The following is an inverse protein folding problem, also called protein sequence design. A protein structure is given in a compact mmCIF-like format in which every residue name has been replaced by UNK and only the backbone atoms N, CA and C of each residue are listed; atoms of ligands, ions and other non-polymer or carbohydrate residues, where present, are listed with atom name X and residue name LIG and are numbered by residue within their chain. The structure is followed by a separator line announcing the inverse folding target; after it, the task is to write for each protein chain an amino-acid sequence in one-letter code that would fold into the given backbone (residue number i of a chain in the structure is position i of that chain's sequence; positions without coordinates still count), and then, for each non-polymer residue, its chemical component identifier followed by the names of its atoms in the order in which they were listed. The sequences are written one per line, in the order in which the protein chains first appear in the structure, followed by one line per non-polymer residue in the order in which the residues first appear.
data_IF_914429454745
#
_entry.id   IF_914429454745
#
_cell.length_a   1.000
_cell.length_b   1.000
_cell.length_c   1.000
_cell.angle_alpha   90.00
_cell.angle_beta   90.00
_cell.angle_gamma   90.00
#
_symmetry.space_group_name_H-M   'P 1'
#
loop_
_entity.id
_entity.type
_entity.pdbx_description
1 polymer ?
#
# COMPACT_ATOMS: atom_id res chain seq x y z
N UNK A 1 20.36 23.61 16.06
CA UNK A 1 19.43 22.98 15.48
C UNK A 1 19.58 21.99 14.88
N UNK A 2 20.39 21.02 15.46
CA UNK A 2 20.07 18.90 16.03
C UNK A 2 20.16 19.01 17.10
N UNK A 3 18.57 18.14 17.47
CA UNK A 3 18.88 18.37 19.36
C UNK A 3 18.70 19.48 19.97
N UNK A 4 18.35 18.64 20.97
CA UNK A 4 19.09 19.95 22.23
C UNK A 4 20.19 19.53 22.63
N UNK A 5 21.11 20.84 22.33
CA UNK A 5 22.62 20.81 22.18
C UNK A 5 23.24 20.17 23.36
N UNK A 6 22.47 19.50 24.77
CA UNK A 6 22.77 18.58 25.36
C UNK A 6 22.95 17.00 25.47
N UNK A 7 22.77 16.48 24.08
CA UNK A 7 23.02 14.96 24.23
C UNK A 7 24.01 14.59 23.38
N UNK A 8 24.64 13.97 24.35
CA UNK A 8 26.18 13.65 23.74
C UNK A 8 26.05 12.49 23.00
N UNK A 9 26.29 12.45 21.94
CA UNK A 9 26.78 11.89 20.38
C UNK A 9 27.56 10.87 20.58
N UNK A 10 27.62 9.91 20.88
CA UNK A 10 28.86 9.01 20.46
C UNK A 10 29.08 8.30 18.97
N UNK A 11 29.52 8.97 18.16
CA UNK A 11 29.82 8.23 16.80
C UNK A 11 30.86 6.85 16.55
N UNK A 12 29.95 5.84 15.80
CA UNK A 12 30.58 4.58 15.81
C UNK A 12 31.65 4.88 15.02
N UNK A 13 32.34 3.50 15.36
CA UNK A 13 33.25 2.71 14.22
C UNK A 13 32.77 2.81 12.72
N UNK A 14 33.64 3.79 11.39
CA UNK A 14 33.07 3.78 10.15
C UNK A 14 33.18 2.28 9.96
N UNK A 15 32.02 1.56 9.24
CA UNK A 15 31.96 0.73 8.80
C UNK A 15 33.02 0.09 7.53
N UNK A 16 33.30 1.32 6.71
CA UNK A 16 34.32 0.44 5.81
C UNK A 16 35.75 1.83 6.37
N UNK A 17 36.84 1.09 6.71
CA UNK A 17 38.25 1.62 7.31
C UNK A 17 38.94 2.19 6.18
N UNK A 18 39.25 1.31 5.02
CA UNK A 18 40.16 1.29 3.78
C UNK A 18 39.33 1.45 2.97
N UNK A 19 39.50 1.98 1.51
CA UNK A 19 40.91 3.23 1.22
C UNK A 19 40.54 4.08 1.82
N UNK A 20 39.11 4.61 2.41
CA UNK A 20 38.96 6.07 3.41
C UNK A 20 37.71 5.44 4.24
N UNK A 21 37.49 6.71 5.27
CA UNK A 21 36.54 5.93 6.72
C UNK A 21 35.49 6.12 5.75
N UNK A 22 34.36 5.68 5.82
CA UNK A 22 32.88 5.63 5.39
C UNK A 22 31.92 5.04 6.32
N UNK A 23 31.08 5.18 6.89
CA UNK A 23 29.84 5.47 7.52
C UNK A 23 28.73 4.83 6.51
N UNK A 24 28.19 3.53 7.05
CA UNK A 24 26.53 3.79 6.54
C UNK A 24 25.56 4.46 6.87
N UNK A 25 24.77 4.98 5.85
CA UNK A 25 23.38 4.63 6.12
C UNK A 25 22.28 4.09 7.26
N UNK A 26 22.74 2.56 7.97
CA UNK A 26 22.53 1.95 8.50
C UNK A 26 22.91 2.18 10.17
N UNK A 27 24.30 2.67 10.06
CA UNK A 27 24.84 3.24 11.10
C UNK A 27 24.05 4.26 11.61
N UNK A 28 23.84 5.04 10.65
CA UNK A 28 23.27 6.88 11.12
C UNK A 28 21.60 6.49 11.60
N UNK A 29 21.20 5.00 11.27
CA UNK A 29 19.99 4.97 11.67
C UNK A 29 19.71 4.61 13.15
N UNK A 30 20.85 3.84 13.14
CA UNK A 30 21.18 3.37 14.63
C UNK A 30 21.44 3.73 15.52
N UNK A 31 22.50 5.31 15.17
CA UNK A 31 22.35 6.16 16.12
C UNK A 31 21.83 7.46 16.68
N UNK A 32 20.36 7.26 15.21
CA UNK A 32 19.14 8.03 16.00
C UNK A 32 18.37 7.41 16.61
N UNK A 33 18.87 6.01 16.69
CA UNK A 33 17.64 4.96 18.06
C UNK A 33 18.71 5.14 19.23
N UNK A 34 19.55 5.09 19.65
CA UNK A 34 20.41 4.84 20.45
C UNK A 34 22.31 5.70 20.39
N UNK A 35 22.15 7.14 21.08
CA UNK A 35 22.97 7.90 20.21
C UNK A 35 24.20 7.97 21.42
N UNK A 36 23.98 7.07 21.94
CA UNK A 36 25.48 7.34 23.48
C UNK A 36 24.94 6.22 23.63
N UNK A 37 26.33 5.17 24.25
CA UNK A 37 26.27 3.55 24.94
C UNK A 37 25.37 4.01 26.66
N UNK A 38 25.30 5.28 26.94
CA UNK A 38 24.38 5.26 28.42
C UNK A 38 23.24 5.49 28.10
N UNK A 39 22.26 5.58 26.54
CA UNK A 39 21.37 5.52 26.48
C UNK A 39 20.90 4.01 26.62
N UNK A 40 19.71 3.74 26.98
CA UNK A 40 19.30 2.61 27.63
C UNK A 40 18.27 2.10 26.39
N UNK A 41 18.13 2.85 25.37
CA UNK A 41 16.86 2.42 24.12
C UNK A 41 17.72 1.20 23.68
N UNK A 42 16.81 0.25 24.27
CA UNK A 42 16.80 -0.65 23.20
C UNK A 42 15.30 -1.34 22.42
N UNK A 43 15.91 -2.10 21.17
CA UNK A 43 14.98 -2.33 20.22
C UNK A 43 15.75 -3.61 19.65
N UNK A 44 14.43 -4.94 19.63
CA UNK A 44 14.76 -5.71 18.99
C UNK A 44 13.38 -6.02 18.11
N UNK A 45 13.78 -6.43 16.90
CA UNK A 45 13.02 -5.85 15.75
C UNK A 45 13.08 -6.79 14.65
N UNK A 46 12.28 -8.05 14.06
CA UNK A 46 12.30 -8.75 13.15
C UNK A 46 11.17 -8.48 11.81
N UNK A 47 11.48 -8.26 10.61
CA UNK A 47 10.06 -8.01 9.81
C UNK A 47 10.80 -8.25 8.49
N UNK A 48 9.65 -8.87 7.82
CA UNK A 48 9.78 -8.61 6.14
C UNK A 48 9.38 -7.45 5.31
N UNK A 49 9.86 -6.42 5.02
CA UNK A 49 9.30 -5.06 4.11
C UNK A 49 8.14 -6.17 3.10
N UNK A 50 8.37 -4.48 2.02
CA UNK A 50 7.38 -5.12 0.61
C UNK A 50 8.16 -5.25 -0.38
N UNK A 51 9.50 -5.38 -0.33
CA UNK A 51 10.58 -5.49 -1.55
C UNK A 51 11.25 -7.07 -1.20
N UNK A 52 10.95 -7.45 0.16
CA UNK A 52 11.36 -9.19 0.67
C UNK A 52 10.80 -10.12 -0.42
N UNK A 53 12.21 -10.73 -1.12
CA UNK A 53 12.34 -11.71 -1.63
C UNK A 53 12.33 -12.74 -0.81
N UNK A 54 11.10 -13.23 -1.33
CA UNK A 54 10.39 -14.97 -0.76
C UNK A 54 11.54 -15.99 -0.73
N UNK A 55 12.28 -16.13 0.76
CA UNK A 55 14.06 -17.14 0.79
C UNK A 55 14.01 -16.93 2.28
N UNK A 56 15.84 -16.98 2.41
CA UNK A 56 16.56 -17.07 3.16
C UNK A 56 16.14 -14.97 4.09
N UNK A 57 15.61 -14.98 5.52
CA UNK A 57 15.32 -13.76 6.41
C UNK A 57 16.85 -12.97 5.79
N UNK A 58 17.79 -13.63 6.32
CA UNK A 58 19.12 -13.42 6.71
C UNK A 58 20.31 -13.06 5.29
N UNK A 59 19.89 -13.42 4.33
CA UNK A 59 20.43 -13.23 2.51
C UNK A 59 19.64 -12.70 1.70
N UNK A 60 18.91 -11.66 1.94
CA UNK A 60 17.60 -11.29 0.92
C UNK A 60 18.49 -9.98 -0.32
N UNK A 61 18.89 -10.55 -1.46
CA UNK A 61 19.43 -9.69 -2.39
C UNK A 61 18.88 -8.52 -2.28
N UNK A 62 17.47 -8.30 -2.06
CA UNK A 62 17.26 -6.99 -2.11
C UNK A 62 17.12 -6.27 -0.68
N UNK A 63 17.76 -6.74 0.18
CA UNK A 63 17.99 -5.81 1.61
C UNK A 63 16.59 -5.69 2.08
N UNK A 64 15.49 -6.79 1.73
CA UNK A 64 14.26 -6.14 2.27
C UNK A 64 13.75 -6.84 3.75
N UNK A 65 14.36 -7.47 4.36
CA UNK A 65 14.30 -8.10 5.69
C UNK A 65 14.93 -7.17 6.70
N UNK A 66 13.81 -6.82 7.31
CA UNK A 66 14.50 -6.23 8.56
C UNK A 66 14.99 -6.68 9.63
N UNK A 67 16.22 -6.17 10.39
CA UNK A 67 16.43 -6.49 11.70
C UNK A 67 17.48 -5.64 12.10
N UNK A 68 16.69 -5.45 13.49
CA UNK A 68 16.98 -4.67 14.33
C UNK A 68 17.41 -5.38 15.81
N UNK A 69 19.13 -5.49 16.18
CA UNK A 69 19.59 -6.22 17.04
C UNK A 69 20.33 -5.39 17.83
N UNK A 70 19.42 -5.05 19.67
CA UNK A 70 20.02 -3.80 20.12
C UNK A 70 20.36 -2.49 19.78
N UNK A 71 19.55 -2.70 19.04
CA UNK A 71 19.08 -0.94 18.81
C UNK A 71 19.67 -0.32 17.45
N UNK A 72 20.66 -1.46 17.25
CA UNK A 72 21.79 -1.42 15.20
C UNK A 72 20.46 -2.12 14.48
N UNK A 73 20.86 -1.74 13.31
CA UNK A 73 20.13 -2.23 12.06
C UNK A 73 21.66 -2.41 11.15
N UNK A 74 21.24 -4.08 11.49
CA UNK A 74 21.87 -5.44 11.31
C UNK A 74 21.43 -5.31 9.20
N UNK A 75 20.12 -5.30 9.51
CA UNK A 75 20.10 -5.33 7.87
C UNK A 75 18.75 -5.14 7.67
N UNK A 76 18.46 -5.04 6.19
CA UNK A 76 17.50 -4.41 5.64
C UNK A 76 17.12 -2.75 5.67
N UNK A 77 15.91 -2.99 4.48
CA UNK A 77 15.59 -1.06 4.35
C UNK A 77 14.56 -0.76 4.84
N UNK A 78 14.16 0.28 4.94
CA UNK A 78 13.08 1.26 6.18
C UNK A 78 12.15 1.62 5.09
N UNK A 79 10.69 1.03 5.26
CA UNK A 79 9.85 0.92 4.63
C UNK A 79 8.69 1.73 5.32
N UNK A 80 7.37 1.90 4.62
CA UNK A 80 6.23 2.04 5.19
C UNK A 80 5.81 1.22 6.14
N UNK A 81 6.26 -0.66 6.27
CA UNK A 81 5.73 -1.67 7.25
C UNK A 81 6.20 -1.15 8.31
N UNK A 82 7.76 -0.89 8.23
CA UNK A 82 8.71 -0.67 9.58
C UNK A 82 8.22 1.05 9.98
N UNK A 83 7.96 1.97 9.38
CA UNK A 83 8.23 3.24 10.15
C UNK A 83 6.94 3.65 9.71
N UNK A 84 6.07 3.24 9.30
CA UNK A 84 4.42 3.57 9.23
C UNK A 84 3.74 2.82 10.58
N UNK A 85 2.27 2.87 10.19
CA UNK A 85 1.60 2.86 11.31
C UNK A 85 1.29 1.46 11.23
N UNK A 86 1.84 0.79 11.37
CA UNK A 86 1.86 -0.90 11.19
C UNK A 86 2.10 -1.19 12.65
N UNK A 87 1.14 -2.42 13.28
CA UNK A 87 1.10 -2.77 15.10
C UNK A 87 2.58 -3.24 14.86
N UNK A 88 3.29 -4.61 14.02
CA UNK A 88 4.70 -4.70 14.34
C UNK A 88 5.62 -3.74 14.23
N UNK A 89 5.09 -2.57 13.63
CA UNK A 89 6.42 -1.38 13.51
C UNK A 89 7.25 -0.86 14.60
N UNK A 90 8.69 -0.35 13.57
CA UNK A 90 9.43 0.84 14.47
C UNK A 90 8.82 1.15 15.84
N UNK A 91 8.06 2.22 15.62
CA UNK A 91 7.11 2.81 15.71
C UNK A 91 6.46 2.17 17.14
N UNK A 92 5.71 1.60 17.41
CA UNK A 92 4.98 0.41 17.98
C UNK A 92 6.18 -0.43 18.85
N UNK A 93 7.07 -0.91 18.58
CA UNK A 93 8.01 -1.78 19.43
C UNK A 93 8.48 -0.45 20.51
N UNK A 94 8.75 0.56 19.91
CA UNK A 94 9.51 2.03 20.91
C UNK A 94 8.48 2.89 21.49
N UNK A 95 7.31 2.64 21.74
CA UNK A 95 6.54 2.83 22.55
C UNK A 95 6.27 2.07 23.59
N UNK A 96 6.79 0.47 23.02
CA UNK A 96 6.44 -0.57 23.59
C UNK A 96 7.28 -0.72 25.31
N UNK A 97 8.17 -1.20 24.20
CA UNK A 97 9.65 -1.76 24.86
C UNK A 97 10.40 -0.35 26.02
N UNK A 98 9.94 0.84 25.77
CA UNK A 98 10.84 2.15 26.00
C UNK A 98 9.27 2.77 26.24
N UNK A 99 9.25 3.87 25.84
CA UNK A 99 8.11 4.65 26.50
C UNK A 99 7.64 5.93 25.33
N UNK A 100 6.23 6.63 25.34
CA UNK A 100 6.23 6.92 24.54
C UNK A 100 6.57 8.57 24.00
N UNK A 101 7.58 8.79 25.29
CA UNK A 101 8.24 10.12 25.01
C UNK A 101 9.86 9.98 24.02
N UNK A 102 9.71 8.45 24.41
CA UNK A 102 11.79 8.24 24.10
C UNK A 102 11.23 7.80 22.44
N UNK A 103 9.98 7.50 21.69
CA UNK A 103 9.70 6.80 20.82
C UNK A 103 9.73 8.53 19.69
N UNK A 104 8.44 8.85 20.25
CA UNK A 104 8.62 10.50 20.11
C UNK A 104 9.75 11.11 19.37
N UNK A 105 10.93 11.30 20.53
CA UNK A 105 12.07 11.99 20.06
C UNK A 105 13.10 11.28 19.42
N UNK A 106 13.07 9.75 19.38
CA UNK A 106 13.62 8.90 18.16
C UNK A 106 12.98 9.46 16.76
N UNK A 107 12.13 9.49 16.61
CA UNK A 107 11.36 9.76 15.48
C UNK A 107 11.43 11.19 15.01
N UNK A 108 11.32 11.91 15.77
CA UNK A 108 11.87 13.61 15.61
C UNK A 108 13.40 13.86 15.54
N UNK A 109 14.35 12.68 15.70
CA UNK A 109 15.56 12.59 15.20
C UNK A 109 15.63 12.05 13.76
N UNK A 110 15.20 11.15 13.77
CA UNK A 110 15.05 10.42 12.30
C UNK A 110 14.44 11.26 11.35
N UNK A 111 13.07 11.84 11.21
CA UNK A 111 12.65 13.00 10.34
C UNK A 111 14.11 14.31 9.65
N UNK A 112 14.47 14.62 10.93
CA UNK A 112 15.21 15.67 11.20
C UNK A 112 16.73 14.88 9.77
N UNK A 113 17.11 14.24 10.65
CA UNK A 113 18.08 13.29 9.47
C UNK A 113 17.45 13.16 8.10
N UNK A 114 15.93 12.51 7.45
CA UNK A 114 15.97 12.28 6.94
C UNK A 114 15.62 13.71 5.71
N UNK A 115 14.73 14.82 6.44
CA UNK A 115 14.73 15.88 5.69
C UNK A 115 16.83 16.99 5.33
N UNK A 116 17.62 16.43 6.60
CA UNK A 116 18.49 16.84 5.81
C UNK A 116 19.57 16.03 4.76
N UNK A 117 19.37 14.85 4.84
CA UNK A 117 19.82 14.05 3.83
C UNK A 117 19.05 13.93 2.29
N UNK A 118 17.58 14.10 2.37
CA UNK A 118 17.01 14.42 1.08
C UNK A 118 17.47 15.92 0.48
N UNK A 119 17.77 16.98 1.68
CA UNK A 119 18.38 18.65 0.94
C UNK A 119 19.46 18.38 0.08
N UNK A 120 20.36 17.43 0.85
CA UNK A 120 21.83 17.21 0.02
C UNK A 120 22.01 16.33 -1.08
N UNK A 121 21.04 15.07 -1.02
CA UNK A 121 21.34 13.97 -2.10
C UNK A 121 20.53 14.46 -3.38
N UNK A 122 19.48 15.66 -3.28
CA UNK A 122 18.15 15.58 -3.59
C UNK A 122 17.49 14.43 -4.39
N UNK A 123 15.92 14.83 -4.57
CA UNK A 123 15.12 13.88 -4.78
C UNK A 123 14.35 14.45 -5.99
N UNK A 124 14.33 14.46 -7.19
CA UNK A 124 13.31 14.78 -7.97
C UNK A 124 12.59 13.81 -9.05
N UNK A 125 11.76 13.84 -9.70
CA UNK A 125 10.97 13.23 -10.93
C UNK A 125 10.53 13.92 -12.13
N UNK A 126 11.27 13.34 -13.12
CA UNK A 126 10.74 13.93 -14.70
C UNK A 126 9.74 13.17 -15.36
N UNK A 127 9.51 13.95 -16.48
CA UNK A 127 8.97 12.89 -17.47
C UNK A 127 9.33 11.66 -18.33
N UNK A 128 11.00 11.34 -18.01
CA UNK A 128 12.00 10.58 -18.25
C UNK A 128 11.21 9.47 -17.82
N UNK A 129 10.97 9.61 -16.08
CA UNK A 129 10.90 8.77 -15.45
C UNK A 129 9.69 8.06 -15.70
N UNK A 130 8.42 8.64 -16.63
CA UNK A 130 7.53 7.95 -16.85
C UNK A 130 7.42 7.22 -18.34
N UNK A 131 8.36 7.55 -18.88
CA UNK A 131 8.53 7.24 -20.69
C UNK A 131 8.55 5.46 -20.54
N UNK A 132 7.91 5.12 -21.70
CA UNK A 132 7.78 3.93 -22.00
C UNK A 132 9.07 2.99 -22.28
N UNK A 133 9.49 2.16 -22.12
CA UNK A 133 10.33 1.58 -23.09
C UNK A 133 9.92 0.46 -24.46
N UNK A 134 10.67 0.75 -25.48
CA UNK A 134 10.40 0.19 -26.59
C UNK A 134 9.84 -1.28 -26.05
N UNK A 135 10.58 -1.86 -25.18
CA UNK A 135 10.01 -3.20 -25.01
C UNK A 135 8.74 -3.62 -24.10
N UNK A 136 8.60 -2.68 -23.45
CA UNK A 136 7.17 -2.39 -22.57
C UNK A 136 5.81 -2.34 -23.70
N UNK A 137 6.76 -1.35 -24.75
CA UNK A 137 5.27 -0.84 -25.72
C UNK A 137 4.92 -2.30 -26.76
N UNK A 138 5.93 -3.25 -26.98
CA UNK A 138 5.94 -3.97 -27.82
C UNK A 138 5.09 -4.88 -26.84
N UNK A 139 5.54 -5.56 -25.27
CA UNK A 139 4.99 -6.57 -24.82
C UNK A 139 3.55 -5.87 -24.35
N UNK A 140 3.37 -4.53 -24.33
CA UNK A 140 1.85 -4.10 -23.80
C UNK A 140 0.77 -4.40 -25.31
N UNK A 141 1.29 -4.43 -26.39
CA UNK A 141 0.82 -4.26 -27.96
C UNK A 141 0.45 -5.95 -27.87
N UNK A 142 1.30 -6.79 -27.53
CA UNK A 142 0.76 -8.46 -27.62
C UNK A 142 0.00 -8.74 -27.22
N UNK A 143 0.24 -8.66 -25.61
CA UNK A 143 -1.05 -8.46 -24.21
C UNK A 143 -2.05 -8.06 -24.93
N UNK A 144 -2.65 -6.78 -24.82
CA UNK A 144 -3.78 -6.26 -25.90
C UNK A 144 -4.51 -6.92 -26.94
N UNK A 145 -3.48 -7.22 -27.97
CA UNK A 145 -3.77 -7.99 -29.25
C UNK A 145 -4.25 -9.46 -28.84
N UNK A 146 -3.82 -10.01 -28.00
CA UNK A 146 -4.14 -11.38 -27.41
C UNK A 146 -5.23 -11.08 -26.63
N UNK A 147 -5.77 -10.48 -25.90
CA UNK A 147 -6.94 -10.06 -25.03
C UNK A 147 -7.88 -9.82 -26.38
N UNK A 148 -7.84 -8.95 -27.03
CA UNK A 148 -8.40 -8.70 -27.82
C UNK A 148 -9.45 -9.48 -29.02
N UNK A 149 -8.19 -10.73 -29.41
CA UNK A 149 -8.88 -11.83 -29.63
C UNK A 149 -9.74 -12.70 -28.85
N UNK A 150 -9.75 -12.78 -27.87
CA UNK A 150 -10.13 -13.50 -26.98
C UNK A 150 -11.19 -13.18 -26.72
N UNK A 151 -11.02 -11.58 -26.44
CA UNK A 151 -13.02 -10.60 -26.17
C UNK A 151 -13.48 -11.25 -27.35
N UNK A 152 -13.10 -11.13 -28.65
CA UNK A 152 -14.09 -11.35 -29.90
C UNK A 152 -14.75 -12.18 -29.82
N UNK A 153 -13.51 -13.75 -29.69
CA UNK A 153 -14.08 -15.00 -29.59
C UNK A 153 -15.34 -14.82 -28.72
N UNK A 154 -15.19 -14.71 -27.49
CA UNK A 154 -16.28 -14.65 -26.47
C UNK A 154 -17.41 -14.02 -26.73
N UNK A 155 -17.38 -13.18 -27.94
CA UNK A 155 -18.48 -11.99 -28.30
C UNK A 155 -19.57 -13.02 -29.42
N UNK A 156 -18.52 -14.26 -30.11
CA UNK A 156 -18.97 -14.62 -30.84
C UNK A 156 -19.51 -15.96 -30.59
N UNK A 157 -19.03 -16.43 -29.61
CA UNK A 157 -19.82 -17.78 -28.84
C UNK A 157 -21.36 -16.77 -27.95
N UNK A 158 -21.09 -16.06 -27.46
CA UNK A 158 -22.31 -15.23 -27.23
C UNK A 158 -23.49 -15.41 -28.33
N UNK A 159 -23.35 -14.30 -29.64
CA UNK A 159 -23.62 -14.32 -30.69
C UNK A 159 -24.54 -15.67 -31.07
N UNK A 160 -23.64 -16.81 -31.03
CA UNK A 160 -24.19 -18.38 -30.96
C UNK A 160 -25.06 -18.96 -30.22
N UNK A 161 -24.75 -18.32 -29.17
CA UNK A 161 -25.58 -18.89 -27.74
C UNK A 161 -24.95 -20.17 -27.14
N UNK A 162 -23.44 -20.38 -27.38
CA UNK A 162 -22.91 -21.40 -27.00
C UNK A 162 -22.13 -21.21 -25.86
N UNK A 163 -22.12 -19.77 -25.19
CA UNK A 163 -21.36 -18.69 -23.89
C UNK A 163 -21.57 -20.34 -22.93
N UNK A 164 -20.56 -20.58 -22.11
CA UNK A 164 -21.09 -21.12 -20.87
C UNK A 164 -21.56 -20.06 -19.74
N UNK A 165 -22.74 -20.34 -18.98
CA UNK A 165 -23.06 -19.40 -18.24
C UNK A 165 -22.62 -19.61 -16.93
N UNK A 166 -22.39 -18.34 -16.40
CA UNK A 166 -21.71 -18.74 -14.10
C UNK A 166 -23.04 -18.53 -13.89
N UNK A 167 -22.64 -19.64 -13.00
CA UNK A 167 -23.67 -19.62 -11.72
C UNK A 167 -24.50 -18.35 -11.55
N UNK A 168 -25.54 -18.38 -11.53
CA UNK A 168 -26.88 -16.91 -10.66
C UNK A 168 -26.40 -15.95 -11.88
N UNK A 169 -25.98 -15.47 -12.77
CA UNK A 169 -26.19 -15.01 -13.82
C UNK A 169 -26.61 -14.95 -15.12
N UNK A 170 -27.40 -14.07 -16.11
CA UNK A 170 -27.65 -14.29 -17.20
C UNK A 170 -26.33 -13.78 -18.40
N UNK A 171 -26.80 -14.62 -19.67
CA UNK A 171 -26.07 -14.70 -20.55
C UNK A 171 -25.38 -13.22 -20.92
N UNK A 172 -26.07 -12.24 -21.09
CA UNK A 172 -24.89 -10.90 -20.97
C UNK A 172 -24.11 -10.65 -19.66
N UNK A 173 -24.55 -11.09 -18.27
CA UNK A 173 -23.62 -10.68 -17.28
C UNK A 173 -22.85 -11.65 -17.43
N UNK A 174 -22.81 -12.60 -17.69
CA UNK A 174 -21.80 -13.47 -17.60
C UNK A 174 -20.82 -13.27 -19.01
N UNK A 175 -20.95 -12.69 -20.43
CA UNK A 175 -20.23 -12.07 -21.19
C UNK A 175 -19.24 -11.14 -20.32
N UNK A 176 -19.99 -10.13 -19.32
CA UNK A 176 -19.75 -9.07 -19.23
C UNK A 176 -18.59 -9.51 -18.16
N UNK A 177 -19.34 -10.16 -16.97
CA UNK A 177 -17.95 -10.63 -15.95
C UNK A 177 -16.91 -11.45 -16.51
N UNK A 178 -16.88 -12.05 -17.59
CA UNK A 178 -15.53 -12.68 -17.94
C UNK A 178 -15.02 -11.78 -18.87
N UNK A 179 -15.47 -10.64 -19.97
CA UNK A 179 -14.54 -9.69 -20.56
C UNK A 179 -13.75 -8.92 -19.49
N UNK A 180 -14.89 -8.35 -18.35
CA UNK A 180 -14.11 -7.18 -17.66
C UNK A 180 -13.22 -8.06 -16.70
N UNK A 181 -13.31 -9.46 -16.59
CA UNK A 181 -12.29 -10.07 -15.64
C UNK A 181 -10.91 -10.38 -16.58
N UNK A 182 -11.07 -10.56 -17.92
CA UNK A 182 -9.97 -10.70 -18.84
C UNK A 182 -8.96 -9.66 -18.98
N UNK A 183 -9.82 -8.83 -19.33
CA UNK A 183 -9.21 -6.77 -19.53
C UNK A 183 -8.83 -6.74 -17.83
N UNK A 184 -9.08 -6.72 -16.94
CA UNK A 184 -8.69 -6.31 -15.50
C UNK A 184 -7.38 -6.85 -15.55
N UNK A 185 -6.74 -8.44 -16.36
CA UNK A 185 -5.74 -8.93 -15.70
C UNK A 185 -4.71 -8.23 -16.73
N UNK A 186 -4.97 -7.31 -17.72
CA UNK A 186 -3.79 -6.78 -18.68
C UNK A 186 -3.40 -5.96 -18.23
N UNK A 187 -3.68 -4.86 -17.35
CA UNK A 187 -2.91 -3.99 -15.92
C UNK A 187 -2.52 -4.85 -15.75
N UNK A 188 -2.42 -6.05 -14.46
CA UNK A 188 -1.80 -6.25 -14.09
C UNK A 188 -0.54 -7.47 -14.40
N UNK A 189 -0.86 -7.63 -15.68
CA UNK A 189 0.49 -8.32 -16.41
C UNK A 189 1.10 -7.31 -16.99
N UNK A 190 0.73 -6.14 -17.17
CA UNK A 190 1.91 -5.38 -17.72
C UNK A 190 2.42 -4.71 -16.63
N UNK A 191 1.73 -4.61 -15.67
CA UNK A 191 2.47 -3.77 -14.19
C UNK A 191 3.62 -4.61 -13.81
N UNK A 192 2.95 -6.01 -13.70
CA UNK A 192 4.67 -6.91 -12.97
C UNK A 192 5.65 -6.57 -14.00
N UNK A 193 5.34 -6.87 -15.42
CA UNK A 193 6.88 -6.46 -16.18
C UNK A 193 7.76 -5.25 -16.15
N UNK A 194 6.57 -3.65 -16.22
CA UNK A 194 7.09 -2.81 -15.84
C UNK A 194 8.20 -2.60 -14.53
N UNK A 195 7.87 -3.19 -13.65
CA UNK A 195 8.76 -3.66 -11.94
C UNK A 195 10.19 -4.21 -12.63
N UNK A 196 9.87 -4.95 -13.64
CA UNK A 196 11.21 -6.33 -13.63
C UNK A 196 11.76 -4.91 -14.67
N UNK A 197 11.87 -4.09 -15.57
CA UNK A 197 12.30 -3.52 -16.25
C UNK A 197 12.65 -2.19 -16.45
N UNK A 198 12.07 -1.15 -15.21
CA UNK A 198 11.98 0.19 -14.65
C UNK A 198 13.56 -0.06 -13.92
N UNK A 199 14.55 0.81 -14.38
CA UNK A 199 15.53 0.83 -13.38
C UNK A 199 15.41 1.12 -11.59
N UNK A 200 16.60 0.87 -11.36
CA UNK A 200 16.40 0.80 -9.56
C UNK A 200 16.25 1.95 -8.91
N UNK A 201 17.00 2.98 -9.61
CA UNK A 201 17.23 4.58 -9.32
C UNK A 201 15.91 5.30 -9.92
N UNK A 202 15.07 4.36 -10.63
CA UNK A 202 13.61 5.40 -11.16
C UNK A 202 12.90 5.99 -9.78
N UNK A 203 12.27 7.21 -9.84
CA UNK A 203 12.32 7.76 -8.74
C UNK A 203 10.46 7.00 -8.17
N UNK A 204 9.59 7.38 -9.23
CA UNK A 204 8.11 6.87 -8.93
C UNK A 204 8.64 5.45 -8.73
N UNK A 205 9.14 4.59 -9.16
CA UNK A 205 9.24 2.97 -8.84
C UNK A 205 9.79 3.46 -7.05
N UNK A 206 10.69 4.22 -6.72
CA UNK A 206 11.06 3.87 -5.63
C UNK A 206 10.50 4.47 -4.53
N UNK A 207 9.70 5.10 -4.71
CA UNK A 207 8.20 5.69 -4.07
C UNK A 207 7.23 4.97 -4.13
N UNK A 208 6.82 4.01 -5.24
CA UNK A 208 5.65 2.78 -5.14
C UNK A 208 6.36 1.99 -4.28
N UNK A 209 7.56 1.45 -3.79
CA UNK A 209 8.08 0.49 -3.36
C UNK A 209 8.30 0.69 -2.07
N UNK A 210 8.83 2.08 -1.58
CA UNK A 210 9.00 2.40 -0.06
C UNK A 210 7.73 2.69 0.72
N UNK A 211 6.33 2.80 -0.19
CA UNK A 211 5.14 3.35 0.01
C UNK A 211 4.61 4.47 0.48
N UNK A 212 5.98 5.58 0.21
CA UNK A 212 5.35 6.58 0.34
C UNK A 212 4.29 7.38 -0.29
N UNK A 213 4.65 7.30 -1.34
CA UNK A 213 3.48 8.03 -2.30
C UNK A 213 3.02 7.36 -3.98
N UNK A 214 1.87 6.83 -4.23
CA UNK A 214 1.68 5.57 -5.12
C UNK A 214 1.83 4.39 -5.01
N UNK A 215 1.41 3.88 -6.16
CA UNK A 215 1.05 2.14 -6.13
C UNK A 215 2.26 1.83 -7.43
N UNK A 216 2.78 0.37 -7.79
CA UNK A 216 2.33 -0.25 -8.91
C UNK A 216 1.49 0.18 -10.00
N UNK A 217 0.41 0.00 -9.45
CA UNK A 217 -0.87 -0.04 -10.44
C UNK A 217 -1.05 1.86 -10.84
N UNK A 218 -0.66 2.71 -10.28
CA UNK A 218 -0.63 4.18 -10.70
C UNK A 218 0.56 4.21 -11.22
N UNK A 219 1.87 3.55 -11.47
CA UNK A 219 2.92 3.68 -11.89
C UNK A 219 2.60 3.44 -13.66
N UNK A 220 1.75 1.69 -13.44
CA UNK A 220 1.25 1.25 -14.92
C UNK A 220 0.30 2.36 -15.30
N UNK A 221 -0.31 2.92 -14.50
CA UNK A 221 -1.23 4.13 -15.30
C UNK A 221 -0.38 5.08 -16.17
N UNK A 222 0.73 5.80 -15.61
CA UNK A 222 1.48 6.68 -15.41
C UNK A 222 2.28 6.02 -16.91
N UNK A 223 2.60 5.15 -17.28
CA UNK A 223 3.77 4.17 -18.25
C UNK A 223 3.00 3.32 -19.34
N UNK A 224 2.33 2.39 -19.09
CA UNK A 224 1.35 1.94 -19.92
C UNK A 224 0.11 1.67 -20.45
N UNK A 225 -0.71 1.93 -20.14
CA UNK A 225 -2.21 1.74 -19.82
C UNK A 225 -3.22 1.93 -18.79
N UNK A 226 -3.87 2.83 -18.93
CA UNK A 226 -5.16 2.95 -17.90
C UNK A 226 -6.08 1.99 -17.52
N UNK A 227 -6.55 0.91 -18.55
CA UNK A 227 -6.99 -0.04 -18.35
C UNK A 227 -8.45 0.08 -18.48
N UNK A 228 -9.58 -0.99 -18.11
CA UNK A 228 -10.94 -1.13 -17.95
C UNK A 228 -11.21 0.06 -17.31
N UNK A 229 -11.91 0.90 -17.37
CA UNK A 229 -13.35 1.72 -16.47
C UNK A 229 -14.46 1.66 -16.69
N UNK A 230 -14.94 1.61 -15.12
CA UNK A 230 -16.02 0.89 -14.49
C UNK A 230 -16.97 2.19 -13.72
N UNK A 231 -18.42 1.45 -14.28
CA UNK A 231 -19.21 2.68 -13.30
C UNK A 231 -20.26 1.60 -12.75
N UNK A 232 -20.62 1.47 -11.43
CA UNK A 232 -21.69 1.08 -11.12
C UNK A 232 -21.07 -0.52 -10.74
N UNK A 233 -19.60 -0.76 -10.84
CA UNK A 233 -19.06 -2.36 -10.50
C UNK A 233 -19.33 -2.96 -12.05
N UNK A 234 -19.89 -2.03 -13.29
CA UNK A 234 -20.17 -3.03 -14.25
C UNK A 234 -19.36 -1.92 -15.51
N UNK A 235 -18.67 -2.63 -16.60
CA UNK A 235 -17.72 -1.99 -17.90
C UNK A 235 -19.03 -0.87 -18.51
N UNK A 236 -18.82 0.23 -18.99
CA UNK A 236 -19.66 1.66 -19.19
C UNK A 236 -20.48 1.16 -20.60
N UNK A 237 -22.02 1.47 -19.55
CA UNK A 237 -23.11 1.32 -20.18
C UNK A 237 -23.59 2.23 -21.13
N UNK A 238 -24.58 1.64 -22.16
CA UNK A 238 -24.87 2.39 -22.83
C UNK A 238 -25.99 3.68 -22.57
N UNK A 239 -25.46 4.86 -22.96
CA UNK A 239 -25.77 5.99 -22.59
C UNK A 239 -26.69 6.37 -23.94
N UNK A 240 -26.64 6.07 -24.67
CA UNK A 240 -27.30 6.00 -25.93
C UNK A 240 -28.01 5.29 -26.67
N UNK A 241 -28.75 4.97 -27.44
CA UNK A 241 -29.65 4.07 -28.18
C UNK A 241 -29.07 2.74 -28.37
N UNK A 242 -28.70 1.69 -27.68
CA UNK A 242 -28.05 0.54 -28.63
C UNK A 242 -26.44 1.01 -28.42
N UNK A 243 -25.50 2.06 -27.74
CA UNK A 243 -24.29 2.04 -27.92
C UNK A 243 -24.03 3.30 -26.56
N UNK A 244 -22.65 3.33 -26.52
CA UNK A 244 -21.97 4.05 -25.29
C UNK A 244 -21.84 5.67 -26.15
N UNK A 245 -21.26 5.48 -27.35
CA UNK A 245 -21.08 6.97 -27.75
C UNK A 245 -21.55 6.89 -29.58
N UNK A 246 -21.47 7.90 -30.13
CA UNK A 246 -22.39 8.14 -30.96
C UNK A 246 -21.03 7.52 -32.55
N UNK A 247 -20.05 7.46 -32.04
CA UNK A 247 -18.45 7.06 -32.53
C UNK A 247 -18.72 5.85 -32.64
N UNK A 248 -19.42 4.94 -31.88
CA UNK A 248 -19.23 3.20 -31.85
C UNK A 248 -20.89 3.54 -32.66
N UNK A 249 -20.45 1.80 -33.76
CA UNK A 249 -21.95 1.11 -34.17
C UNK A 249 -22.44 0.49 -33.31
N UNK A 250 -23.92 0.56 -33.43
CA UNK A 250 -25.16 0.39 -32.57
C UNK A 250 -24.74 -1.33 -32.10
N UNK A 251 -24.97 -1.71 -30.48
CA UNK A 251 -24.76 -3.15 -29.93
C UNK A 251 -23.10 -3.51 -30.23
N UNK A 252 -22.11 -2.75 -30.06
CA UNK A 252 -20.90 -3.14 -29.95
C UNK A 252 -20.74 -3.09 -28.83
N UNK A 253 -20.03 -4.43 -28.31
CA UNK A 253 -19.95 -4.78 -27.46
C UNK A 253 -17.79 -5.05 -26.91
N UNK A 254 -17.29 -4.39 -28.12
CA UNK A 254 -16.21 -4.39 -27.78
C UNK A 254 -15.29 -3.59 -27.32
N UNK A 255 -14.25 -3.99 -26.42
CA UNK A 255 -13.57 -2.94 -25.22
C UNK A 255 -13.78 -1.86 -25.41
N UNK A 256 -12.97 -1.44 -26.64
CA UNK A 256 -13.27 0.12 -26.90
C UNK A 256 -14.02 0.81 -26.71
N UNK A 257 -15.21 0.13 -27.51
CA UNK A 257 -17.03 0.79 -27.31
C UNK A 257 -17.34 0.96 -25.81
N UNK A 258 -16.80 -0.56 -24.54
CA UNK A 258 -17.31 -0.27 -23.55
C UNK A 258 -16.00 0.27 -22.45
N UNK A 259 -15.25 1.20 -22.66
CA UNK A 259 -14.28 2.06 -21.75
C UNK A 259 -13.10 1.25 -21.13
N UNK A 260 -12.88 0.14 -22.06
CA UNK A 260 -11.39 0.45 -22.16
C UNK A 260 -10.25 1.46 -22.45
N UNK A 261 -9.32 1.37 -21.92
CA UNK A 261 -8.30 2.72 -22.31
C UNK A 261 -7.10 2.07 -22.43
N UNK A 262 -6.56 1.56 -23.63
CA UNK A 262 -5.60 1.53 -23.90
C UNK A 262 -3.99 2.20 -23.70
N UNK A 263 -4.54 3.60 -23.97
CA UNK A 263 -3.95 4.34 -23.44
C UNK A 263 -3.13 4.80 -22.22
N UNK A 264 -1.70 5.56 -22.19
CA UNK A 264 -1.29 6.08 -20.49
C UNK A 264 -2.00 7.80 -20.62
N UNK A 265 -1.70 7.88 -19.24
CA UNK A 265 -1.34 9.61 -19.43
C UNK A 265 0.08 10.02 -20.28
N UNK A 266 0.94 9.57 -19.84
CA UNK A 266 1.87 9.51 -21.07
C UNK A 266 1.86 9.82 -22.34
N UNK A 267 1.25 8.44 -23.04
CA UNK A 267 0.98 8.87 -24.29
C UNK A 267 -0.07 9.68 -24.45
N UNK A 268 -0.90 9.86 -24.22
CA UNK A 268 -2.31 10.88 -24.07
C UNK A 268 -3.35 10.36 -24.23
N UNK A 269 -4.59 10.36 -24.11
CA UNK A 269 -5.99 9.40 -24.25
C UNK A 269 -6.59 10.19 -25.40
N UNK A 270 -7.00 9.13 -26.06
CA UNK A 270 -8.47 9.29 -27.22
C UNK A 270 -9.43 10.21 -26.63
N UNK A 271 -9.96 11.13 -27.44
CA UNK A 271 -11.01 11.57 -27.29
C UNK A 271 -12.16 10.94 -26.74
N UNK A 272 -12.88 9.76 -26.89
CA UNK A 272 -13.38 8.85 -26.32
C UNK A 272 -13.11 7.83 -25.05
N UNK A 273 -11.41 7.66 -24.76
CA UNK A 273 -10.85 7.00 -23.70
C UNK A 273 -10.98 8.16 -22.57
N UNK A 274 -10.66 9.86 -22.85
CA UNK A 274 -11.47 10.79 -21.72
C UNK A 274 -12.00 10.64 -20.91
N UNK A 275 -13.11 11.17 -22.06
CA UNK A 275 -14.78 11.07 -21.72
C UNK A 275 -15.17 9.68 -21.13
N UNK A 276 -14.55 8.47 -21.25
CA UNK A 276 -14.85 7.32 -20.65
C UNK A 276 -13.74 7.40 -19.20
N UNK A 277 -12.59 7.89 -19.02
CA UNK A 277 -12.16 8.19 -17.87
C UNK A 277 -12.55 9.28 -17.10
N UNK A 278 -13.09 10.05 -17.13
CA UNK A 278 -14.12 11.40 -16.33
C UNK A 278 -15.19 10.79 -15.96
N UNK A 279 -16.15 9.70 -16.63
CA UNK A 279 -17.36 8.69 -15.89
C UNK A 279 -16.51 8.04 -14.92
N UNK A 280 -15.21 7.28 -14.67
CA UNK A 280 -15.03 7.21 -13.78
C UNK A 280 -14.30 7.37 -12.80
N UNK A 281 -14.20 8.96 -12.87
CA UNK A 281 -13.04 10.00 -12.14
C UNK A 281 -14.92 10.30 -11.39
N UNK A 282 -15.79 10.58 -11.79
CA UNK A 282 -16.88 11.26 -11.18
C UNK A 282 -17.61 10.27 -10.27
N UNK A 283 -17.42 8.76 -10.71
CA UNK A 283 -18.43 7.86 -9.80
C UNK A 283 -17.51 7.93 -7.87
N UNK A 284 -16.27 7.82 -8.49
CA UNK A 284 -15.10 8.33 -7.05
C UNK A 284 -15.40 9.09 -6.36
N UNK A 285 -15.60 10.63 -6.80
CA UNK A 285 -16.41 11.80 -6.21
C UNK A 285 -17.39 11.54 -5.83
N UNK A 286 -18.53 10.97 -6.36
CA UNK A 286 -20.14 10.95 -5.89
C UNK A 286 -19.47 10.03 -4.53
N UNK A 287 -19.29 9.09 -4.57
CA UNK A 287 -19.12 7.92 -3.87
C UNK A 287 -18.54 8.55 -2.12
N UNK A 288 -17.30 9.33 -2.68
CA UNK A 288 -16.72 9.93 -1.65
C UNK A 288 -17.58 10.75 -0.81
N UNK A 289 -18.53 11.21 -1.43
CA UNK A 289 -19.25 12.85 -1.41
C UNK A 289 -20.37 12.21 -0.49
N UNK A 290 -21.10 10.72 -0.67
CA UNK A 290 -22.07 10.35 -0.27
C UNK A 290 -21.85 9.23 0.77
N UNK A 291 -21.33 8.87 0.73
CA UNK A 291 -20.73 7.94 1.82
C UNK A 291 -20.33 8.53 3.02
N UNK A 292 -20.09 9.73 2.97
CA UNK A 292 -19.48 10.17 4.03
C UNK A 292 -20.67 10.68 5.46
N UNK A 293 -21.97 11.18 4.30
CA UNK A 293 -22.76 11.42 5.09
C UNK A 293 -23.14 9.69 5.90
N UNK A 294 -23.54 8.64 5.51
CA UNK A 294 -23.83 7.48 6.07
C UNK A 294 -23.00 7.43 6.97
N UNK A 295 -21.97 7.23 6.91
CA UNK A 295 -20.46 6.48 7.46
C UNK A 295 -20.88 7.39 9.22
N UNK A 296 -20.77 9.20 8.88
CA UNK A 296 -21.12 10.14 9.96
C UNK A 296 -22.63 10.01 10.62
N UNK A 297 -23.49 9.69 10.05
CA UNK A 297 -24.69 9.38 10.92
C UNK A 297 -24.40 7.96 11.42
N UNK A 298 -23.83 6.95 11.01
CA UNK A 298 -24.01 5.24 11.45
C UNK A 298 -22.66 5.94 12.75
N UNK A 299 -21.48 6.24 12.54
CA UNK A 299 -20.96 6.23 13.88
C UNK A 299 -21.29 7.42 15.03
N UNK A 300 -22.49 8.57 15.06
CA UNK A 300 -23.52 9.02 15.49
C UNK A 300 -24.24 7.91 15.96
N UNK A 301 -24.93 7.24 15.61
CA UNK A 301 -25.62 6.09 16.36
C UNK A 301 -24.85 5.53 16.65
N UNK A 302 -24.06 5.00 16.77
CA UNK A 302 -22.97 4.37 17.74
C UNK A 302 -22.91 4.63 18.57
N UNK A 303 -22.09 5.78 18.44
CA UNK A 303 -21.41 6.94 20.12
C UNK A 303 -23.02 7.27 20.54
N UNK A 304 -23.76 7.31 20.22
CA UNK A 304 -25.38 7.28 20.80
C UNK A 304 -25.20 5.96 21.75
N UNK A 305 -25.33 5.35 21.46
CA UNK A 305 -26.35 4.08 21.94
C UNK A 305 -25.03 3.27 22.66
N UNK A 306 -23.91 3.58 23.03
CA UNK A 306 -22.74 3.41 23.75
C UNK A 306 -22.14 4.50 24.65
N UNK A 307 -22.95 5.62 24.37
CA UNK A 307 -21.80 6.84 25.72
C UNK A 307 -22.07 6.19 26.54
N UNK A 308 -23.23 5.79 27.37
CA UNK A 308 -22.97 5.65 28.44
C UNK A 308 -22.61 3.78 29.34
N UNK A 309 -22.25 3.56 28.44
CA UNK A 309 -21.29 2.55 29.03
C UNK A 309 -19.89 2.70 29.46
N UNK A 310 -19.45 2.22 30.33
CA UNK A 310 -18.23 2.16 31.22
C UNK A 310 -17.73 1.05 31.80
N UNK A 311 -16.44 0.99 32.01
CA UNK A 311 -15.52 0.27 32.82
C UNK A 311 -15.46 0.61 34.09
N UNK A 312 -16.15 -0.40 35.37
CA UNK A 312 -16.20 -0.28 36.76
C UNK A 312 -15.07 -0.79 37.44
N UNK A 313 -14.94 -0.57 38.45
CA UNK A 313 -13.33 -1.03 39.66
C UNK A 313 -13.44 -2.38 39.48
N UNK A 314 -14.52 -3.59 39.38
CA UNK A 314 -14.79 -5.01 39.46
C UNK A 314 -14.79 -5.20 38.06
N UNK A 315 -14.19 -4.66 36.93
CA UNK A 315 -13.86 -5.00 35.66
C UNK A 315 -15.67 -5.80 35.03
N UNK A 316 -16.30 -4.98 35.06
CA UNK A 316 -17.62 -5.27 34.58
C UNK A 316 -17.43 -3.90 33.85
N UNK A 317 -18.40 -3.75 32.82
CA UNK A 317 -19.02 -3.26 31.88
C UNK A 317 -20.12 -2.85 32.28
N UNK A 318 -20.82 -1.66 32.86
CA UNK A 318 -22.05 -1.34 33.22
C UNK A 318 -22.77 0.33 32.49
N UNK A 319 -24.01 0.27 32.19
CA UNK A 319 -24.76 1.39 31.21
C UNK A 319 -24.52 2.17 32.80
N UNK A 320 -25.34 3.34 32.59
CA UNK A 320 -25.24 4.62 33.73
C UNK A 320 -26.36 3.91 34.97
N UNK A 321 -27.44 3.19 34.09
CA UNK A 321 -28.45 2.91 35.15
C UNK A 321 -27.45 1.58 36.04
N UNK A 322 -26.49 1.05 35.97
CA UNK A 322 -26.11 -0.09 36.65
C UNK A 322 -26.03 -1.39 36.28
N UNK A 323 -26.43 -1.31 35.28
CA UNK A 323 -27.20 -2.88 34.05
C UNK A 323 -25.97 -2.96 33.83
N UNK A 324 -24.89 -4.43 34.49
CA UNK A 324 -23.96 -5.10 33.68
C UNK A 324 -24.81 -5.62 32.14
N UNK A 325 -23.94 -5.11 31.25
CA UNK A 325 -23.88 -5.39 29.59
C UNK A 325 -22.36 -6.41 29.67
N UNK A 326 -21.39 -6.62 30.00
CA UNK A 326 -20.51 -7.66 30.13
C UNK A 326 -19.96 -7.77 31.29
N UNK A 327 -19.49 -9.42 31.86
CA UNK A 327 -18.99 -9.57 33.28
C UNK A 327 -17.56 -8.59 33.16
N UNK A 328 -17.04 -9.35 32.07
CA UNK A 328 -16.05 -8.90 31.45
C UNK A 328 -15.69 -8.39 30.49
N UNK A 329 -14.91 -6.91 30.67
CA UNK A 329 -14.60 -6.30 29.52
C UNK A 329 -13.88 -7.08 27.88
N UNK A 330 -14.31 -7.27 26.92
CA UNK A 330 -14.12 -7.97 26.02
C UNK A 330 -13.56 -9.37 26.11
N UNK A 331 -14.31 -9.97 26.60
CA UNK A 331 -14.16 -11.70 27.71
C UNK A 331 -13.12 -11.81 28.07
N UNK A 332 -11.75 -11.28 27.62
CA UNK A 332 -10.18 -11.00 28.18
C UNK A 332 -10.12 -10.28 29.25
N UNK A 333 -10.57 -9.09 29.30
CA UNK A 333 -10.11 -8.12 30.40
C UNK A 333 -9.09 -7.29 30.01
N UNK A 334 -8.73 -7.71 28.74
CA UNK A 334 -7.43 -6.50 28.22
C UNK A 334 -8.21 -5.88 27.20
N UNK A 335 -6.83 -4.56 27.16
CA UNK A 335 -7.45 -3.57 26.32
C UNK A 335 -6.49 -3.91 25.23
N UNK A 336 -7.52 -3.44 23.84
CA UNK A 336 -7.01 -3.55 22.39
C UNK A 336 -5.86 -2.57 22.03
N UNK A 337 -5.63 -1.44 22.77
CA UNK A 337 -4.68 -0.69 22.32
C UNK A 337 -2.97 -1.43 22.60
N UNK A 338 -3.10 -1.86 23.55
CA UNK A 338 -1.58 -2.78 24.22
C UNK A 338 -1.96 -3.89 23.81
N UNK A 339 -2.97 -4.31 22.86
CA UNK A 339 -2.27 -5.87 21.92
C UNK A 339 -1.49 -5.49 20.90
N UNK A 340 -0.32 -6.71 21.11
CA UNK A 340 1.04 -6.42 20.16
C UNK A 340 0.02 -7.39 19.05
N UNK A 341 -0.44 -8.22 19.00
CA UNK A 341 -0.60 -9.42 17.88
C UNK A 341 -2.31 -9.16 17.05
N UNK A 342 -2.69 -9.83 16.29
CA UNK A 342 -3.90 -9.60 15.56
C UNK A 342 -5.34 -10.34 16.34
N UNK A 343 -4.46 -11.13 16.80
CA UNK A 343 -5.45 -12.27 17.65
C UNK A 343 -4.83 -12.58 19.00
N UNK A 344 -3.62 -11.80 19.50
CA UNK A 344 -3.00 -12.31 20.84
C UNK A 344 -2.68 -10.81 21.33
N UNK A 345 -2.68 -11.12 22.88
CA UNK A 345 -2.77 -9.97 23.60
C UNK A 345 -0.74 -9.58 23.72
N UNK A 346 -0.43 -10.86 23.75
CA UNK A 346 1.40 -10.79 23.74
C UNK A 346 1.98 -10.79 22.37
N UNK A 347 3.00 -11.01 21.88
CA UNK A 347 3.50 -11.52 20.88
C UNK A 347 5.13 -12.42 21.18
N UNK A 348 4.99 -13.80 21.76
CA UNK A 348 5.99 -14.49 22.80
C UNK A 348 7.25 -14.60 21.58
N UNK A 349 7.05 -14.48 21.00
CA UNK A 349 8.41 -14.81 19.66
C UNK A 349 8.83 -13.82 20.07
N UNK A 350 8.58 -12.57 19.83
CA UNK A 350 8.87 -11.36 20.52
C UNK A 350 9.74 -10.77 21.35
N UNK A 351 8.65 -11.23 22.34
CA UNK A 351 9.26 -11.55 23.84
C UNK A 351 10.62 -11.88 23.95
N UNK A 352 10.59 -13.09 23.88
CA UNK A 352 11.64 -14.23 23.91
C UNK A 352 12.60 -13.60 22.95
N UNK A 353 12.75 -13.14 22.20
CA UNK A 353 13.48 -12.66 21.22
C UNK A 353 14.15 -11.11 22.14
N UNK A 354 13.48 -10.40 22.76
CA UNK A 354 14.05 -9.53 23.47
C UNK A 354 14.68 -9.67 24.53
N UNK A 355 13.91 -10.60 25.49
CA UNK A 355 14.97 -10.89 26.76
C UNK A 355 16.28 -11.90 26.38
N UNK A 356 16.79 -12.78 25.26
CA UNK A 356 17.22 -13.28 25.07
C UNK A 356 18.95 -12.64 24.45
N UNK A 357 18.62 -11.22 24.67
CA UNK A 357 19.03 -10.05 23.80
C UNK A 357 19.21 -9.06 24.90
N UNK A 358 18.61 -8.66 25.45
CA UNK A 358 19.09 -7.57 26.97
C UNK A 358 19.60 -8.29 28.00
#
# INVERSE_FOLDING_TARGET
YFGKAAESLELPPPTVMKPVQLWTGKQLISLMLRPSHKSTVLVNLEMPEKNFSHGDPYFCRNDGYVIFYNSELIAGNLGKKILGGSKPGLTFVLIRDNSPAVAAACLGRLSKLSARWLGTRGMSFGIDDVTASPDIEAFKKEQVAEKYAYVDEKIEEYKQGKLPLKPGCDAEQTLEAVINGELGKIRNSVGDRLEKVLPRFNKPRIMAQCGSKGSPINLSQMIVCLGQQNVGGQRIQNGFVNRTLPHFKKFSKTPQSRGFVEDSFFSGLNPFEYFFHTMGGREGLVDTAVKTAETGYMQRKLIKALEDLGLKYDMTVRTSDGTVVQFVCGDDGLNPAMMEGKSKPLNFEHTMNHVQHV
#
